data_IF_084358589710
#
_entry.id   IF_084358589710
#
_cell.length_a   1.000
_cell.length_b   1.000
_cell.length_c   1.000
_cell.angle_alpha   90.00
_cell.angle_beta   90.00
_cell.angle_gamma   90.00
#
_symmetry.space_group_name_H-M   'P 1'
#
loop_
_entity.id
_entity.type
_entity.pdbx_description
1 polymer ?
#
# COMPACT_ATOMS: atom_id res chain seq x y z
N UNK A 1 19.95 -19.08 0.93
CA UNK A 1 20.50 -18.74 -0.27
C UNK A 1 20.05 -18.81 -1.47
N UNK A 2 20.00 -18.38 -2.59
CA UNK A 2 19.01 -18.23 -3.48
C UNK A 2 19.23 -19.28 -4.27
N UNK A 3 17.96 -19.23 -5.21
CA UNK A 3 18.60 -20.64 -6.23
C UNK A 3 17.70 -20.07 -6.93
N UNK A 4 17.67 -20.55 -8.65
CA UNK A 4 17.33 -20.01 -10.09
C UNK A 4 17.36 -18.86 -10.26
N UNK A 5 18.32 -18.08 -10.04
CA UNK A 5 18.67 -16.75 -10.31
C UNK A 5 18.73 -16.08 -11.94
N UNK A 6 17.85 -15.73 -12.96
CA UNK A 6 17.30 -15.12 -14.08
C UNK A 6 17.38 -13.73 -13.87
N UNK A 7 18.37 -12.78 -14.64
CA UNK A 7 18.66 -11.47 -14.45
C UNK A 7 19.26 -11.44 -15.67
N UNK A 8 18.30 -9.92 -16.14
CA UNK A 8 18.71 -8.61 -16.86
C UNK A 8 18.74 -7.92 -16.73
N UNK A 9 19.88 -7.12 -16.36
CA UNK A 9 19.99 -5.90 -15.92
C UNK A 9 21.02 -4.46 -17.06
N UNK A 10 20.72 -3.53 -17.34
CA UNK A 10 21.47 -2.70 -17.85
C UNK A 10 21.66 -1.19 -17.05
N UNK A 11 23.07 -1.40 -17.06
CA UNK A 11 23.13 -0.52 -15.87
C UNK A 11 23.98 0.83 -16.76
N UNK A 12 23.04 1.87 -17.31
CA UNK A 12 23.80 3.06 -18.31
C UNK A 12 24.53 3.60 -17.58
N UNK A 13 24.58 4.03 -16.57
CA UNK A 13 25.05 5.17 -15.65
C UNK A 13 25.18 4.62 -14.17
N UNK A 14 26.24 4.92 -13.74
CA UNK A 14 27.04 4.74 -11.74
C UNK A 14 27.52 5.55 -11.50
N UNK A 15 27.25 6.90 -11.34
CA UNK A 15 28.32 7.81 -10.78
C UNK A 15 28.44 8.47 -9.59
N UNK A 16 28.67 9.25 -8.65
CA UNK A 16 27.99 10.18 -7.46
C UNK A 16 26.86 10.93 -7.74
N UNK A 17 27.18 11.47 -9.32
CA UNK A 17 25.78 12.37 -9.36
C UNK A 17 24.71 11.37 -10.76
N UNK A 18 24.58 10.67 -10.86
CA UNK A 18 23.77 9.79 -11.74
C UNK A 18 23.80 8.70 -11.90
N UNK A 19 22.56 8.17 -11.68
CA UNK A 19 22.23 6.58 -12.00
C UNK A 19 20.84 6.57 -13.51
N UNK A 20 21.36 5.98 -14.01
CA UNK A 20 20.28 5.02 -14.60
C UNK A 20 20.73 3.33 -14.98
N UNK A 21 19.48 3.37 -14.34
CA UNK A 21 19.35 1.88 -14.18
C UNK A 21 18.39 1.13 -14.70
N UNK A 22 18.24 -0.07 -15.73
CA UNK A 22 17.02 -0.99 -16.20
C UNK A 22 17.04 -2.03 -15.84
N UNK A 23 16.38 -2.62 -15.19
CA UNK A 23 15.83 -4.03 -14.56
C UNK A 23 15.25 -4.32 -15.40
N UNK A 24 15.30 -5.42 -16.47
CA UNK A 24 14.25 -5.50 -17.58
C UNK A 24 13.83 -7.25 -17.28
N UNK A 25 14.63 -7.81 -16.25
CA UNK A 25 14.26 -9.02 -15.42
C UNK A 25 14.91 -9.41 -14.36
N UNK A 26 14.38 -9.98 -13.22
CA UNK A 26 14.93 -10.49 -12.02
C UNK A 26 13.80 -11.26 -11.64
N UNK A 27 14.40 -12.42 -11.46
CA UNK A 27 14.01 -13.44 -10.75
C UNK A 27 14.34 -14.71 -10.15
N UNK A 28 14.21 -15.10 -9.00
CA UNK A 28 14.89 -16.02 -8.07
C UNK A 28 13.88 -16.43 -7.41
N UNK A 29 14.66 -18.19 -6.84
CA UNK A 29 13.87 -18.51 -5.80
C UNK A 29 14.77 -18.47 -4.22
N UNK A 30 13.98 -18.33 -2.80
CA UNK A 30 15.29 -18.30 -2.08
C UNK A 30 14.76 -19.60 -1.16
N UNK A 31 15.68 -19.72 -0.46
CA UNK A 31 15.23 -21.06 1.14
C UNK A 31 14.67 -20.50 1.75
N UNK A 32 13.90 -19.55 1.80
CA UNK A 32 12.68 -18.86 3.07
C UNK A 32 11.71 -18.85 2.10
N UNK A 33 11.23 -19.38 1.33
CA UNK A 33 9.96 -20.24 0.64
C UNK A 33 9.90 -18.67 -0.30
N UNK A 34 10.93 -17.58 -0.64
CA UNK A 34 10.94 -16.38 -1.60
C UNK A 34 10.63 -16.93 -3.06
N UNK A 35 9.72 -16.78 -3.58
CA UNK A 35 9.50 -16.90 -5.22
C UNK A 35 9.37 -15.44 -5.42
N UNK A 36 10.08 -14.56 -6.34
CA UNK A 36 10.17 -13.47 -7.14
C UNK A 36 10.13 -14.01 -8.78
N UNK A 37 9.08 -13.99 -9.14
CA UNK A 37 9.04 -14.79 -10.45
C UNK A 37 8.86 -13.93 -11.44
N UNK A 38 8.72 -12.28 -11.59
CA UNK A 38 9.54 -10.85 -12.04
C UNK A 38 9.48 -9.84 -11.53
N UNK A 39 10.12 -9.39 -12.01
CA UNK A 39 10.86 -7.44 -11.58
C UNK A 39 11.47 -7.13 -12.84
N UNK A 40 10.58 -5.84 -13.00
CA UNK A 40 11.20 -4.75 -14.02
C UNK A 40 10.95 -3.73 -13.22
N UNK A 41 12.04 -2.66 -13.59
CA UNK A 41 11.67 -1.42 -13.59
C UNK A 41 12.94 -0.37 -14.08
N UNK A 42 12.59 0.77 -14.80
CA UNK A 42 13.45 1.42 -14.85
C UNK A 42 13.65 3.00 -14.09
N UNK A 43 14.83 3.01 -12.76
CA UNK A 43 15.22 4.21 -12.33
C UNK A 43 16.17 4.90 -13.06
N UNK A 44 15.99 6.13 -13.21
CA UNK A 44 16.87 7.21 -13.66
C UNK A 44 16.47 8.65 -12.40
N UNK A 45 17.49 9.08 -11.94
CA UNK A 45 18.20 10.15 -10.75
C UNK A 45 19.15 11.19 -11.27
N UNK A 46 19.36 12.00 -10.11
CA UNK A 46 20.52 12.47 -10.21
C UNK A 46 20.49 13.28 -8.81
N UNK A 47 21.08 14.76 -8.85
CA UNK A 47 21.17 15.39 -7.72
C UNK A 47 19.62 16.22 -7.40
N UNK A 48 18.59 16.10 -7.93
CA UNK A 48 17.52 17.03 -7.75
C UNK A 48 16.03 16.04 -8.21
N UNK A 49 16.54 14.70 -8.84
CA UNK A 49 15.11 13.95 -9.41
C UNK A 49 15.52 12.77 -9.36
N UNK A 50 14.63 12.15 -9.35
CA UNK A 50 14.79 10.60 -9.47
C UNK A 50 12.88 10.40 -9.90
N UNK A 51 13.65 9.46 -10.98
CA UNK A 51 12.04 8.95 -11.52
C UNK A 51 11.86 7.37 -11.44
N UNK A 52 10.64 6.86 -11.38
CA UNK A 52 10.90 5.09 -11.07
C UNK A 52 9.62 4.75 -12.33
N UNK A 53 10.32 4.01 -13.01
CA UNK A 53 9.18 3.89 -14.63
C UNK A 53 9.32 2.31 -15.01
N UNK A 54 7.80 1.77 -14.98
CA UNK A 54 7.51 0.70 -16.12
C UNK A 54 8.07 -0.24 -14.53
N UNK A 55 7.63 -0.50 -13.59
CA UNK A 55 7.85 -0.84 -12.21
C UNK A 55 6.39 -1.97 -12.58
N UNK A 56 7.26 -3.68 -12.31
CA UNK A 56 5.82 -4.39 -11.88
C UNK A 56 6.69 -5.43 -11.85
N UNK A 57 5.93 -6.15 -10.32
CA UNK A 57 6.58 -7.03 -9.31
C UNK A 57 5.86 -8.11 -9.59
N UNK A 58 5.87 -9.98 -9.92
CA UNK A 58 5.11 -10.38 -9.79
C UNK A 58 5.79 -11.59 -9.08
N UNK A 59 5.04 -11.66 -7.91
CA UNK A 59 5.10 -13.04 -7.22
C UNK A 59 3.90 -14.00 -7.49
N UNK A 60 3.96 -15.00 -6.75
CA UNK A 60 3.23 -16.54 -6.97
C UNK A 60 1.82 -16.29 -6.98
N UNK A 61 1.65 -15.22 -6.55
CA UNK A 61 0.08 -15.13 -6.06
C UNK A 61 -0.59 -13.65 -6.25
N UNK A 62 1.20 -12.66 -6.53
CA UNK A 62 0.61 -11.07 -6.50
C UNK A 62 1.58 -10.41 -7.61
N UNK A 63 0.21 -9.56 -8.22
CA UNK A 63 1.02 -8.65 -9.33
C UNK A 63 0.79 -7.14 -9.31
N UNK A 64 1.72 -6.58 -8.78
CA UNK A 64 1.57 -5.06 -8.23
C UNK A 64 2.83 -4.38 -9.90
N UNK A 65 1.48 -3.49 -9.80
CA UNK A 65 2.16 -2.44 -10.96
C UNK A 65 2.21 -0.69 -10.71
N UNK A 66 3.39 -0.49 -10.47
CA UNK A 66 3.64 1.12 -10.25
C UNK A 66 2.77 2.31 -11.86
N UNK A 67 2.28 3.06 -11.61
CA UNK A 67 2.49 3.84 -12.54
C UNK A 67 3.89 4.89 -12.26
N UNK A 68 4.39 5.90 -13.35
CA UNK A 68 5.69 6.34 -13.33
C UNK A 68 5.59 7.11 -11.81
N UNK A 69 7.01 7.35 -10.93
CA UNK A 69 7.11 7.90 -9.56
C UNK A 69 8.05 8.63 -9.79
N UNK A 70 8.12 10.06 -9.43
CA UNK A 70 8.55 11.01 -9.83
C UNK A 70 8.56 12.09 -8.57
N UNK A 71 9.85 11.85 -8.41
CA UNK A 71 10.48 12.50 -7.00
C UNK A 71 11.46 13.58 -7.01
N UNK A 72 11.33 14.85 -6.66
CA UNK A 72 12.15 16.26 -6.63
C UNK A 72 12.46 16.29 -5.13
N UNK A 73 14.46 16.51 -4.97
CA UNK A 73 14.59 17.02 -3.82
C UNK A 73 15.92 17.96 -3.99
N UNK A 74 16.66 18.43 -3.36
CA UNK A 74 18.21 18.41 -2.84
C UNK A 74 19.09 17.60 -2.00
N UNK A 75 20.52 17.74 -2.74
CA UNK A 75 21.50 16.68 -2.35
C UNK A 75 22.51 17.72 -1.84
N UNK A 76 22.85 17.84 -0.57
CA UNK A 76 24.60 18.88 0.26
C UNK A 76 24.93 18.03 0.60
N UNK A 77 26.08 18.01 0.54
CA UNK A 77 27.59 17.63 0.80
C UNK A 77 26.97 15.79 0.74
N UNK A 78 26.33 15.40 0.00
CA UNK A 78 26.53 13.79 -0.43
C UNK A 78 24.98 13.42 0.34
N UNK A 79 24.30 14.19 0.94
CA UNK A 79 22.82 14.05 1.93
C UNK A 79 21.56 14.59 1.33
N UNK A 80 21.04 13.32 1.76
CA UNK A 80 19.28 13.99 0.69
C UNK A 80 19.14 15.09 2.08
N UNK A 81 18.64 17.15 1.87
CA UNK A 81 17.35 17.09 2.41
C UNK A 81 16.61 17.11 3.17
N UNK A 82 16.35 16.88 3.66
CA UNK A 82 14.80 15.77 3.68
C UNK A 82 13.76 16.85 3.68
N UNK A 83 13.76 17.94 4.22
CA UNK A 83 12.72 18.92 4.19
C UNK A 83 12.09 19.54 2.50
N UNK A 84 13.30 19.11 1.87
CA UNK A 84 13.27 19.29 0.09
C UNK A 84 12.53 18.37 -0.73
N UNK A 85 12.66 17.15 -0.17
CA UNK A 85 11.66 16.07 -0.86
C UNK A 85 10.25 16.43 -1.04
N UNK A 86 9.74 15.84 -2.30
CA UNK A 86 8.34 16.12 -2.78
C UNK A 86 8.67 14.43 -4.00
N UNK A 87 7.52 13.84 -3.59
CA UNK A 87 7.03 13.01 -4.59
C UNK A 87 5.73 12.95 -5.02
N UNK A 88 5.48 12.69 -6.38
CA UNK A 88 4.16 12.25 -7.16
C UNK A 88 4.23 10.54 -7.12
N UNK A 89 3.10 9.83 -7.39
CA UNK A 89 3.30 8.53 -8.33
C UNK A 89 1.45 7.75 -7.72
N UNK A 90 1.88 6.59 -8.75
CA UNK A 90 0.54 5.94 -8.70
C UNK A 90 0.94 4.72 -8.17
N UNK A 91 0.16 3.77 -7.73
CA UNK A 91 -0.55 2.40 -8.04
C UNK A 91 -1.16 2.07 -8.80
N UNK A 92 -0.85 1.38 -10.28
CA UNK A 92 -2.28 0.86 -10.35
C UNK A 92 -2.86 -0.36 -10.19
N UNK A 93 -3.90 -0.82 -11.10
CA UNK A 93 -4.19 -1.82 -10.44
C UNK A 93 -3.72 -3.17 -10.28
N UNK A 94 -3.61 -3.27 -8.74
CA UNK A 94 -2.67 -4.35 -8.39
C UNK A 94 -3.34 -5.32 -7.39
N UNK A 95 -3.04 -6.65 -7.45
CA UNK A 95 -3.39 -8.01 -6.89
C UNK A 95 -2.28 -8.32 -5.94
N UNK A 96 -2.46 -7.98 -4.58
CA UNK A 96 -1.61 -8.47 -3.67
C UNK A 96 -2.28 -9.95 -2.92
N UNK A 97 -1.42 -11.17 -2.56
CA UNK A 97 -1.44 -11.83 -1.31
C UNK A 97 -0.76 -12.17 -0.53
N UNK A 98 -1.08 -11.85 0.80
CA UNK A 98 -0.44 -11.65 1.72
C UNK A 98 0.55 -12.34 2.21
N UNK A 99 0.21 -13.62 1.82
CA UNK A 99 1.09 -15.37 1.84
C UNK A 99 2.28 -15.19 1.33
N UNK A 100 2.21 -14.50 -0.05
CA UNK A 100 3.27 -14.51 -0.83
C UNK A 100 4.33 -13.77 0.45
N UNK A 101 4.14 -13.07 1.15
CA UNK A 101 5.18 -12.32 1.98
C UNK A 101 5.13 -12.46 2.89
N UNK A 102 4.53 -14.11 3.22
CA UNK A 102 4.66 -14.60 4.58
C UNK A 102 5.82 -15.27 4.95
N UNK A 103 6.97 -15.51 4.44
CA UNK A 103 8.14 -15.43 4.80
C UNK A 103 8.95 -14.27 5.53
N UNK A 104 8.47 -13.20 5.09
CA UNK A 104 8.86 -12.63 5.88
C UNK A 104 8.36 -11.64 7.14
N UNK A 105 6.19 -11.96 7.08
CA UNK A 105 5.97 -11.32 8.06
C UNK A 105 4.57 -12.72 8.27
N UNK A 106 5.28 -13.30 9.30
CA UNK A 106 4.67 -14.89 9.60
C UNK A 106 2.97 -14.66 9.75
N UNK A 107 2.49 -13.43 10.39
CA UNK A 107 1.00 -13.44 11.05
C UNK A 107 0.61 -13.40 9.30
N UNK A 108 1.07 -12.99 8.08
CA UNK A 108 0.27 -13.04 6.82
C UNK A 108 0.09 -15.03 6.68
N UNK A 109 0.88 -15.61 6.63
CA UNK A 109 0.94 -17.28 6.45
C UNK A 109 -0.90 -17.97 6.01
N UNK A 110 -1.90 -17.06 7.02
CA UNK A 110 -3.25 -17.79 6.73
C UNK A 110 -3.91 -16.75 5.99
N UNK A 111 -3.11 -15.28 5.60
CA UNK A 111 -4.10 -14.67 4.19
C UNK A 111 -4.05 -14.95 3.05
N UNK A 112 -5.20 -16.06 2.68
CA UNK A 112 -5.21 -16.53 1.26
C UNK A 112 -6.27 -15.86 0.80
N UNK A 113 -7.10 -14.22 0.73
CA UNK A 113 -7.79 -14.04 0.02
C UNK A 113 -6.95 -12.81 -0.69
N UNK A 114 -7.08 -12.99 -2.00
CA UNK A 114 -6.20 -11.51 -2.49
C UNK A 114 -7.13 -9.98 -2.38
N UNK A 115 -6.14 -9.19 -2.11
CA UNK A 115 -6.95 -7.87 -2.05
C UNK A 115 -6.24 -6.84 -3.19
N UNK A 116 -7.19 -6.30 -3.74
CA UNK A 116 -7.01 -5.46 -5.17
C UNK A 116 -6.69 -3.98 -4.80
N UNK A 117 -5.92 -3.47 -5.14
CA UNK A 117 -5.62 -1.97 -4.43
C UNK A 117 -5.01 -0.94 -5.61
N UNK A 118 -5.75 0.34 -5.66
CA UNK A 118 -4.75 0.95 -6.70
C UNK A 118 -5.26 2.68 -5.99
N UNK A 119 -4.01 3.21 -5.93
CA UNK A 119 -3.95 4.82 -5.38
C UNK A 119 -3.44 5.89 -6.46
N UNK A 120 -3.48 6.89 -5.79
CA UNK A 120 -3.11 7.75 -6.88
C UNK A 120 -2.35 9.09 -5.86
N UNK A 121 -0.92 9.21 -5.59
CA UNK A 121 -0.20 9.78 -4.13
C UNK A 121 0.90 10.70 -4.63
N UNK A 122 1.03 11.67 -3.43
CA UNK A 122 1.61 12.84 -3.18
C UNK A 122 2.02 12.69 -1.89
N UNK A 123 3.35 13.56 -2.30
CA UNK A 123 3.86 13.95 -0.46
C UNK A 123 5.55 14.83 -0.42
N UNK A 124 5.77 13.98 0.94
CA UNK A 124 6.84 14.98 1.25
C UNK A 124 7.35 13.86 2.34
N UNK A 125 8.84 14.38 3.04
CA UNK A 125 9.05 13.46 4.05
C UNK A 125 8.13 12.92 4.84
N UNK A 126 7.16 14.30 4.96
CA UNK A 126 6.67 14.43 6.63
C UNK A 126 4.99 14.11 6.20
N UNK A 127 4.42 13.98 4.69
CA UNK A 127 3.41 14.11 4.54
C UNK A 127 3.03 12.85 3.49
N UNK A 128 2.37 12.52 3.49
CA UNK A 128 1.57 11.65 1.95
C UNK A 128 0.09 12.08 2.19
N UNK A 129 -0.29 12.31 0.87
CA UNK A 129 -1.58 12.22 0.46
C UNK A 129 -2.03 11.52 -0.72
N UNK A 130 -3.03 10.76 -0.80
CA UNK A 130 -3.92 9.52 -1.32
C UNK A 130 -5.12 10.40 -2.24
N UNK A 131 -5.17 10.71 -3.40
CA UNK A 131 -6.11 11.41 -4.12
C UNK A 131 -7.31 10.53 -4.28
N UNK A 132 -6.60 9.41 -4.64
CA UNK A 132 -7.82 8.26 -4.66
C UNK A 132 -6.91 6.79 -3.72
N UNK A 133 -7.70 5.97 -3.31
CA UNK A 133 -7.48 4.71 -2.53
C UNK A 133 -8.91 3.96 -3.13
N UNK A 134 -8.99 3.17 -3.66
CA UNK A 134 -9.67 1.98 -4.13
C UNK A 134 -9.22 0.40 -3.31
N UNK A 135 -9.60 0.08 -2.59
CA UNK A 135 -9.29 -1.09 -2.04
C UNK A 135 -10.71 -2.25 -1.96
N UNK A 136 -10.35 -3.88 -2.24
CA UNK A 136 -11.02 -4.29 -2.28
C UNK A 136 -10.50 -6.21 -1.62
N UNK A 137 -11.42 -6.58 -0.89
CA UNK A 137 -11.17 -8.41 -1.08
C UNK A 137 -11.62 -9.07 -2.45
N UNK A 138 -10.73 -10.35 -2.44
CA UNK A 138 -11.06 -11.17 -3.70
C UNK A 138 -12.78 -11.48 -3.56
N UNK A 139 -12.79 -11.80 -1.89
CA UNK A 139 -14.21 -12.37 -2.07
C UNK A 139 -15.07 -11.01 -1.89
N UNK A 140 -14.98 -9.74 -1.72
CA UNK A 140 -15.80 -8.44 -1.70
C UNK A 140 -16.35 -8.74 -0.75
N UNK A 141 -16.26 -9.11 0.32
CA UNK A 141 -16.09 -8.91 1.57
C UNK A 141 -16.18 -7.31 1.80
N UNK A 142 -14.69 -6.48 1.60
CA UNK A 142 -14.81 -5.32 1.75
C UNK A 142 -14.69 -5.22 0.08
N UNK A 143 -14.96 -3.20 0.38
CA UNK A 143 -15.03 -2.50 -0.27
C UNK A 143 -14.85 -0.58 0.09
N UNK A 144 -13.41 -0.55 -0.43
CA UNK A 144 -13.39 0.67 -0.36
C UNK A 144 -13.24 1.48 -0.78
N UNK A 145 -13.41 2.94 -0.93
CA UNK A 145 -13.35 4.20 -1.89
C UNK A 145 -13.10 4.96 -0.90
N UNK A 146 -12.15 6.39 -1.20
CA UNK A 146 -11.36 7.04 -0.16
C UNK A 146 -10.52 7.78 -0.71
N UNK A 147 -10.13 9.04 -0.08
CA UNK A 147 -8.91 9.90 0.10
C UNK A 147 -8.74 10.18 1.01
N UNK A 148 -7.33 10.47 0.92
CA UNK A 148 -6.91 10.64 2.69
C UNK A 148 -5.32 11.45 2.70
N UNK A 149 -5.11 12.14 3.35
CA UNK A 149 -4.03 12.67 4.07
C UNK A 149 -3.32 12.42 5.64
N UNK A 150 -2.36 11.83 5.34
CA UNK A 150 -1.27 11.77 6.43
C UNK A 150 -0.30 12.53 6.79
N UNK A 151 -0.23 13.48 7.89
CA UNK A 151 0.87 14.15 7.69
C UNK A 151 1.51 14.14 9.46
N UNK A 152 2.74 14.90 9.84
CA UNK A 152 3.63 15.16 11.45
C UNK A 152 3.93 13.43 11.98
N UNK A 153 4.42 12.84 11.01
CA UNK A 153 4.44 11.45 11.18
C UNK A 153 6.00 11.22 12.18
N UNK A 154 6.44 12.16 12.26
CA UNK A 154 7.79 12.44 12.98
C UNK A 154 7.72 13.20 14.29
N UNK A 155 6.46 13.68 14.54
CA UNK A 155 5.99 14.16 15.34
C UNK A 155 4.46 13.69 16.28
N UNK A 156 3.47 14.66 16.05
CA UNK A 156 2.05 14.05 16.31
C UNK A 156 1.31 13.58 15.17
N UNK A 157 1.50 12.38 15.04
CA UNK A 157 0.55 12.19 13.30
C UNK A 157 -0.55 12.51 13.66
N UNK A 158 -1.60 13.62 12.37
CA UNK A 158 -2.15 13.59 12.22
C UNK A 158 -2.32 12.97 10.55
N UNK A 159 -4.02 12.45 10.78
CA UNK A 159 -4.56 12.35 9.39
C UNK A 159 -5.76 12.45 9.39
N UNK A 160 -6.64 12.68 8.08
CA UNK A 160 -7.68 12.67 7.43
C UNK A 160 -8.12 11.55 6.67
N UNK A 161 -9.29 11.18 6.66
CA UNK A 161 -9.84 10.55 5.32
C UNK A 161 -11.27 10.64 4.87
N UNK A 162 -11.82 11.22 4.14
CA UNK A 162 -12.91 11.36 3.20
C UNK A 162 -13.19 9.89 2.56
N UNK A 163 -14.06 9.26 3.16
CA UNK A 163 -14.34 8.06 2.73
C UNK A 163 -15.65 7.92 1.78
N UNK A 164 -15.99 7.99 0.61
CA UNK A 164 -17.28 7.81 -0.44
C UNK A 164 -18.21 6.65 -0.30
N UNK A 165 -17.30 5.38 -0.08
CA UNK A 165 -17.96 4.32 -0.14
C UNK A 165 -17.38 2.97 0.63
N UNK A 166 -17.67 3.14 2.13
CA UNK A 166 -17.28 1.76 2.83
C UNK A 166 -18.24 0.83 2.76
N UNK A 167 -18.26 -0.34 2.20
CA UNK A 167 -18.94 -1.99 2.54
C UNK A 167 -18.36 -2.86 3.07
N UNK A 168 -18.63 -3.26 4.04
CA UNK A 168 -18.11 -4.36 4.84
C UNK A 168 -19.09 -5.87 4.57
N UNK A 169 -19.37 -6.66 4.27
CA UNK A 169 -20.58 -7.26 4.53
C UNK A 169 -20.06 -8.58 5.63
N UNK A 170 -20.89 -9.36 6.01
CA UNK A 170 -21.01 -10.29 6.93
C UNK A 170 -19.85 -10.99 7.12
N UNK A 171 -19.48 -11.29 6.36
CA UNK A 171 -18.23 -12.12 5.80
C UNK A 171 -16.77 -11.56 6.17
N UNK A 172 -16.70 -9.99 6.14
CA UNK A 172 -15.76 -9.33 6.25
C UNK A 172 -15.04 -9.57 7.84
N UNK A 173 -16.06 -9.87 8.60
CA UNK A 173 -15.52 -9.91 9.93
C UNK A 173 -14.87 -11.60 10.31
N UNK A 174 -15.58 -12.61 9.86
CA UNK A 174 -14.86 -14.11 9.08
C UNK A 174 -13.82 -13.51 8.43
N UNK A 175 -13.54 -12.59 7.45
CA UNK A 175 -12.11 -12.58 7.21
C UNK A 175 -11.11 -12.08 8.01
N UNK A 176 -11.34 -10.91 8.25
CA UNK A 176 -10.66 -10.28 9.48
C UNK A 176 -10.16 -11.13 10.60
N UNK A 177 -11.15 -11.92 11.33
CA UNK A 177 -11.03 -12.94 12.54
C UNK A 177 -9.78 -14.20 11.87
N UNK A 178 -10.18 -14.85 10.69
CA UNK A 178 -9.36 -15.52 9.94
C UNK A 178 -8.02 -15.63 9.60
N UNK A 179 -8.07 -14.11 9.07
CA UNK A 179 -6.62 -13.74 8.58
C UNK A 179 -5.71 -12.76 9.53
N UNK A 180 -6.30 -12.20 10.48
CA UNK A 180 -5.55 -11.83 11.48
C UNK A 180 -5.38 -12.38 12.92
N UNK A 181 -6.04 -13.72 12.83
CA UNK A 181 -5.56 -14.87 13.84
C UNK A 181 -6.78 -14.05 15.33
N UNK A 182 -6.40 -15.48 16.25
CA UNK A 182 -7.46 -15.47 16.97
C UNK A 182 -7.10 -13.90 18.31
N UNK A 183 -6.36 -12.56 17.57
CA UNK A 183 -6.22 -12.29 18.82
C UNK A 183 -7.17 -10.91 18.58
N UNK A 184 -7.88 -10.54 17.77
CA UNK A 184 -8.85 -9.80 17.13
C UNK A 184 -10.09 -10.35 18.00
N UNK A 185 -10.47 -10.23 19.16
CA UNK A 185 -12.05 -10.39 19.23
C UNK A 185 -12.28 -8.95 18.61
N UNK A 186 -13.48 -9.60 18.09
CA UNK A 186 -14.60 -8.63 17.59
C UNK A 186 -16.24 -9.04 18.18
N UNK A 187 -16.48 -7.58 18.90
CA UNK A 187 -17.39 -7.75 20.09
C UNK A 187 -18.48 -8.28 19.21
N UNK A 188 -19.78 -9.33 19.77
CA UNK A 188 -20.70 -10.10 19.57
C UNK A 188 -21.54 -9.13 18.93
N UNK A 189 -21.68 -7.55 19.60
CA UNK A 189 -22.41 -6.37 19.23
C UNK A 189 -22.25 -6.38 17.58
N UNK A 190 -20.84 -5.88 17.40
CA UNK A 190 -20.54 -5.53 16.07
C UNK A 190 -20.56 -7.21 14.80
N UNK A 191 -20.93 -8.11 15.91
CA UNK A 191 -21.37 -9.39 14.85
C UNK A 191 -22.63 -9.19 13.94
N UNK A 192 -23.39 -8.74 15.03
CA UNK A 192 -24.63 -8.51 15.16
C UNK A 192 -25.74 -7.18 13.98
N UNK A 193 -24.59 -6.41 13.81
CA UNK A 193 -24.57 -5.01 13.00
C UNK A 193 -25.21 -5.28 11.23
N UNK A 194 -24.88 -7.14 11.20
CA UNK A 194 -25.08 -7.46 9.39
C UNK A 194 -24.36 -6.34 8.42
N UNK A 195 -24.67 -6.57 7.21
CA UNK A 195 -23.75 -5.54 6.27
C UNK A 195 -23.86 -4.05 6.66
N UNK A 196 -22.26 -3.47 6.73
CA UNK A 196 -22.50 -1.64 7.02
C UNK A 196 -21.65 -1.67 5.96
N UNK A 197 -22.84 -0.04 5.58
CA UNK A 197 -22.23 0.39 4.47
C UNK A 197 -21.94 2.10 5.67
N UNK A 198 -20.56 2.53 4.93
CA UNK A 198 -20.43 3.90 5.54
C UNK A 198 -20.12 5.03 4.86
N UNK A 199 -20.48 6.06 4.85
CA UNK A 199 -19.94 7.34 3.88
C UNK A 199 -19.52 8.44 4.92
N UNK A 200 -18.15 9.05 4.23
CA UNK A 200 -17.86 10.32 5.13
C UNK A 200 -16.56 10.48 5.75
N UNK A 201 -16.17 11.40 6.46
CA UNK A 201 -14.85 12.14 7.07
C UNK A 201 -14.33 11.42 8.44
N UNK A 202 -13.41 10.86 8.79
CA UNK A 202 -12.58 10.09 9.24
C UNK A 202 -11.53 11.03 10.09
N UNK A 203 -10.92 11.85 10.97
CA UNK A 203 -9.73 12.36 11.32
C UNK A 203 -9.21 12.11 12.64
N UNK A 204 -8.18 12.40 12.67
CA UNK A 204 -7.27 12.26 14.19
C UNK A 204 -5.86 13.11 14.04
N UNK A 205 -6.00 13.15 15.43
CA UNK A 205 -4.49 13.65 15.31
C UNK A 205 -4.01 13.04 17.15
N UNK A 206 -2.71 12.04 16.98
CA UNK A 206 -2.55 11.78 18.17
C UNK A 206 -3.44 10.12 18.50
N UNK A 207 -3.84 10.68 19.46
CA UNK A 207 -4.82 9.86 20.31
C UNK A 207 -6.07 10.31 20.24
N UNK A 208 -6.66 11.62 19.71
CA UNK A 208 -7.88 12.02 19.13
C UNK A 208 -8.19 11.27 17.95
N UNK A 209 -9.62 11.05 17.55
CA UNK A 209 -10.42 10.42 16.63
C UNK A 209 -11.84 11.35 16.68
N UNK A 210 -12.20 11.72 15.66
CA UNK A 210 -13.84 12.24 15.02
C UNK A 210 -13.66 11.42 13.92
N UNK A 211 -15.21 11.17 13.60
CA UNK A 211 -15.93 11.11 13.05
C UNK A 211 -16.93 11.99 12.55
N UNK A 212 -17.63 11.54 11.09
CA UNK A 212 -18.77 12.69 10.62
C UNK A 212 -18.84 12.20 9.10
N UNK A 213 -20.49 11.38 9.84
CA UNK A 213 -20.64 10.48 8.54
C UNK A 213 -22.00 9.60 8.53
N UNK A 214 -22.41 8.91 7.75
CA UNK A 214 -23.93 8.31 7.83
C UNK A 214 -22.97 6.66 8.12
N UNK A 215 -24.00 6.28 9.01
CA UNK A 215 -23.24 4.33 9.29
C UNK A 215 -25.21 4.36 8.72
N UNK A 216 -25.00 2.81 7.46
CA UNK A 216 -26.14 2.20 7.94
C UNK A 216 -25.83 0.75 7.85
N UNK A 217 -26.50 0.05 9.09
CA UNK A 217 -25.95 -1.38 9.12
C UNK A 217 -27.60 -2.13 9.31
N UNK A 218 -27.30 -3.68 8.75
CA UNK A 218 -28.86 -4.32 8.68
C UNK A 218 -29.74 -4.12 10.36
N UNK A 219 -29.08 -3.48 11.18
CA UNK A 219 -29.76 -3.36 12.23
C UNK A 219 -30.59 -1.83 12.85
N UNK A 220 -30.36 -0.95 11.41
CA UNK A 220 -30.25 0.09 11.24
C UNK A 220 -29.50 1.66 10.63
N UNK A 221 -29.69 2.99 10.58
CA UNK A 221 -29.02 3.94 10.45
C UNK A 221 -28.69 5.12 11.24
N UNK A 222 -27.66 5.54 11.59
CA UNK A 222 -26.89 6.48 12.25
C UNK A 222 -26.25 7.58 11.44
N UNK A 223 -26.32 8.92 12.02
CA UNK A 223 -25.52 10.03 11.49
C UNK A 223 -24.74 10.71 12.48
#
# INVERSE_FOLDING_TARGET
GIRELSTHIILSHLTDDNIDLNIKKLAFTDKSGLQLKSLNFKLIADKQEATLKNFDLQLPHSDISLGDIHATYRVEKGKLVQPSLQYTGSIEQSKVTLADIACFLPIFKHFDDAVYFCTTFSGTSTSLRCSSINFKTGSGSINLQAKGRVSDWNSKLAWNVDISNLNLTEESVSFLSNNLGKKIQIPKEVLRLGDIHYEGNLHGRGKDLASKGTLETGAGKAY
#
